data_IF_468918789613
#
_entry.id   IF_468918789613
#
_cell.length_a   1.000
_cell.length_b   1.000
_cell.length_c   1.000
_cell.angle_alpha   90.00
_cell.angle_beta   90.00
_cell.angle_gamma   90.00
#
_symmetry.space_group_name_H-M   'P 1'
#
loop_
_entity.id
_entity.type
_entity.pdbx_description
1 polymer ?
#
# COMPACT_ATOMS: atom_id res chain seq x y z
N UNK A 1 28.24 -11.09 7.77
CA UNK A 1 27.10 -11.83 8.53
C UNK A 1 26.99 -11.51 10.02
N UNK A 2 27.71 -10.67 10.78
CA UNK A 2 27.62 -10.66 12.35
C UNK A 2 26.18 -9.74 12.58
N UNK A 3 26.23 -8.55 11.32
CA UNK A 3 24.71 -7.71 11.56
C UNK A 3 23.47 -8.44 12.05
N UNK A 4 23.33 -9.51 11.35
CA UNK A 4 21.89 -10.51 10.61
C UNK A 4 21.66 -11.06 12.09
N UNK A 5 22.76 -11.52 13.07
CA UNK A 5 22.34 -12.17 14.36
C UNK A 5 22.14 -10.96 15.75
N UNK A 6 23.04 -9.65 15.21
CA UNK A 6 22.63 -8.53 16.39
C UNK A 6 21.22 -7.61 16.23
N UNK A 7 20.73 -8.39 14.32
CA UNK A 7 19.06 -7.44 14.26
C UNK A 7 18.61 -8.63 15.27
N UNK A 8 18.70 -9.51 14.92
CA UNK A 8 17.45 -11.34 15.66
C UNK A 8 17.39 -11.25 16.90
N UNK A 9 18.74 -10.53 17.69
CA UNK A 9 18.51 -10.29 19.08
C UNK A 9 18.45 -9.27 19.38
N UNK A 10 17.96 -8.00 18.81
CA UNK A 10 17.27 -6.59 19.29
C UNK A 10 16.02 -6.99 18.54
N UNK A 11 15.35 -8.17 18.16
CA UNK A 11 13.79 -7.84 17.54
C UNK A 11 13.28 -8.89 18.43
N UNK A 12 14.45 -9.93 19.11
CA UNK A 12 13.61 -10.70 20.13
C UNK A 12 13.52 -10.28 21.48
N UNK A 13 14.24 -9.10 21.93
CA UNK A 13 14.31 -8.03 23.12
C UNK A 13 13.03 -7.43 23.01
N UNK A 14 13.04 -6.36 21.48
CA UNK A 14 12.12 -5.92 21.48
C UNK A 14 10.73 -6.86 21.38
N UNK A 15 10.47 -7.84 20.85
CA UNK A 15 9.50 -8.93 21.25
C UNK A 15 9.10 -9.42 22.86
N UNK A 16 9.96 -9.42 23.11
CA UNK A 16 9.52 -9.71 24.76
C UNK A 16 9.04 -8.69 25.18
N UNK A 17 9.45 -7.40 25.25
CA UNK A 17 9.39 -6.11 26.19
C UNK A 17 7.49 -5.75 25.62
N UNK A 18 7.31 -5.83 24.24
CA UNK A 18 6.18 -5.81 23.88
C UNK A 18 5.08 -6.54 24.31
N UNK A 19 5.35 -7.99 24.67
CA UNK A 19 4.84 -9.21 25.20
C UNK A 19 4.24 -8.94 27.07
N UNK A 20 6.09 -7.77 27.30
CA UNK A 20 5.65 -7.17 28.82
C UNK A 20 4.71 -6.28 28.81
N UNK A 21 4.85 -5.24 28.19
CA UNK A 21 4.04 -3.78 28.36
C UNK A 21 2.21 -4.39 27.83
N UNK A 22 1.74 -5.94 27.14
CA UNK A 22 1.16 -5.97 26.71
C UNK A 22 0.34 -6.74 28.55
N UNK A 23 0.95 -7.75 28.75
CA UNK A 23 0.86 -8.32 30.02
C UNK A 23 0.00 -7.16 31.18
N UNK A 24 1.58 -5.97 31.12
CA UNK A 24 1.35 -4.85 32.27
C UNK A 24 -0.01 -4.62 32.17
N UNK A 25 -0.62 -4.00 30.27
CA UNK A 25 -1.41 -3.60 30.56
C UNK A 25 -2.99 -4.31 30.80
N UNK A 26 -3.44 -5.95 30.81
CA UNK A 26 -4.18 -7.10 31.16
C UNK A 26 -4.51 -7.33 32.46
N UNK A 27 -3.22 -7.12 33.52
CA UNK A 27 -2.84 -8.11 34.76
C UNK A 27 -4.02 -6.75 35.52
N UNK A 28 -5.12 -6.86 36.28
CA UNK A 28 -5.69 -6.30 37.58
C UNK A 28 -4.88 -5.66 38.38
N UNK A 29 -4.98 -4.22 38.92
CA UNK A 29 -4.33 -3.07 39.78
C UNK A 29 -3.96 -4.11 41.12
N UNK A 30 -4.43 -4.89 41.65
CA UNK A 30 -4.27 -6.31 42.73
C UNK A 30 -2.98 -6.61 42.66
N UNK A 31 -3.01 -7.37 41.92
CA UNK A 31 -1.79 -8.14 41.05
C UNK A 31 -0.89 -7.03 40.82
N UNK A 32 -0.86 -5.95 39.79
CA UNK A 32 0.36 -4.81 39.47
C UNK A 32 1.12 -4.29 40.69
N UNK A 33 -0.09 -3.68 41.58
CA UNK A 33 0.70 -2.54 42.57
C UNK A 33 1.69 -3.34 43.55
N UNK A 34 1.64 -4.78 44.11
CA UNK A 34 2.80 -5.24 44.78
C UNK A 34 3.89 -5.71 43.87
N UNK A 35 4.09 -5.76 43.03
CA UNK A 35 5.20 -5.83 41.83
C UNK A 35 5.91 -4.23 41.66
N UNK A 36 5.16 -3.27 41.12
CA UNK A 36 5.52 -1.66 41.01
C UNK A 36 6.25 -1.82 41.99
N UNK A 37 5.10 -1.47 43.46
CA UNK A 37 6.05 -1.38 44.59
C UNK A 37 7.38 -1.87 45.32
N UNK A 38 7.37 -2.89 45.03
CA UNK A 38 8.64 -3.71 45.16
C UNK A 38 9.32 -3.14 44.07
N UNK A 39 9.25 -3.15 42.84
CA UNK A 39 10.77 -2.35 41.92
C UNK A 39 10.82 -0.73 42.45
N UNK A 40 10.17 -0.10 43.13
CA UNK A 40 10.26 1.31 43.33
C UNK A 40 11.64 1.11 44.37
N UNK A 41 10.91 0.22 45.55
CA UNK A 41 11.20 0.12 46.82
C UNK A 41 12.77 -0.49 46.88
N UNK A 42 13.04 -0.90 45.50
CA UNK A 42 14.54 -1.22 45.22
C UNK A 42 15.10 -0.62 44.59
N UNK A 43 14.80 0.45 44.01
CA UNK A 43 15.81 1.76 43.37
C UNK A 43 15.10 2.20 44.37
N UNK A 44 14.50 2.83 45.20
CA UNK A 44 14.56 3.73 46.34
C UNK A 44 16.15 3.28 47.45
N UNK A 45 15.58 1.99 47.79
CA UNK A 45 17.59 1.22 48.38
C UNK A 45 18.58 1.70 47.81
N UNK A 46 18.76 1.43 46.21
CA UNK A 46 19.67 1.69 45.16
C UNK A 46 20.31 2.98 45.59
N UNK A 47 19.35 3.94 45.61
CA UNK A 47 20.25 5.15 45.53
C UNK A 47 20.42 5.61 47.49
N UNK A 48 20.29 4.43 48.09
CA UNK A 48 20.84 4.91 49.69
C UNK A 48 19.52 5.36 50.53
N UNK A 49 17.97 4.54 50.00
CA UNK A 49 17.56 4.56 50.96
C UNK A 49 16.26 5.59 50.58
N UNK A 50 15.71 6.03 51.28
CA UNK A 50 14.10 6.82 51.43
C UNK A 50 14.72 8.55 52.19
N UNK A 51 15.86 8.81 53.02
CA UNK A 51 15.98 9.93 52.98
C UNK A 51 16.80 10.70 51.87
N UNK A 52 17.59 9.67 51.01
CA UNK A 52 18.19 10.48 49.95
C UNK A 52 17.24 10.45 48.83
N UNK A 53 16.43 9.73 48.56
CA UNK A 53 15.34 9.67 47.78
C UNK A 53 14.65 10.93 47.88
N UNK A 54 14.39 11.33 48.84
CA UNK A 54 13.45 12.01 49.41
C UNK A 54 13.55 13.73 48.65
N UNK A 55 15.55 13.69 49.23
CA UNK A 55 16.44 14.57 48.70
C UNK A 55 16.20 14.91 47.05
N UNK A 56 16.09 13.84 46.24
CA UNK A 56 16.34 14.17 44.78
C UNK A 56 15.25 15.00 44.68
N UNK A 57 15.53 15.87 43.28
CA UNK A 57 14.85 16.28 42.30
C UNK A 57 13.50 15.31 42.01
N UNK A 58 12.55 16.17 41.36
CA UNK A 58 11.43 15.26 40.61
C UNK A 58 11.66 14.97 39.29
N UNK A 59 12.23 15.50 38.38
CA UNK A 59 12.82 14.87 37.61
C UNK A 59 13.87 13.81 38.08
N UNK A 60 14.66 13.17 38.67
CA UNK A 60 15.43 12.25 39.12
C UNK A 60 14.61 11.45 39.69
N UNK A 61 13.45 11.61 40.15
CA UNK A 61 12.55 10.33 40.80
C UNK A 61 11.95 10.12 39.92
N UNK A 62 11.26 10.96 38.62
CA UNK A 62 10.79 10.63 37.55
C UNK A 62 11.47 9.33 36.53
N UNK A 63 12.53 9.60 36.68
CA UNK A 63 13.71 8.81 35.89
C UNK A 63 13.89 7.37 36.66
N UNK A 64 13.80 7.18 37.93
CA UNK A 64 13.65 6.09 38.35
C UNK A 64 12.35 5.03 38.42
N UNK A 65 11.59 5.98 38.61
CA UNK A 65 10.10 5.40 38.62
C UNK A 65 10.04 4.63 37.11
N UNK A 66 10.23 5.85 35.69
CA UNK A 66 10.53 4.91 34.76
C UNK A 66 11.31 3.77 34.57
N UNK A 67 12.46 3.72 35.21
CA UNK A 67 13.27 2.52 35.07
C UNK A 67 12.77 1.63 36.01
N UNK A 68 12.28 1.63 36.89
CA UNK A 68 11.67 0.82 37.55
C UNK A 68 10.30 -0.04 36.99
N UNK A 69 9.41 0.97 36.17
CA UNK A 69 8.38 0.20 35.30
C UNK A 69 9.11 -0.59 33.97
N UNK A 70 10.33 0.09 33.66
CA UNK A 70 11.27 -0.48 32.60
C UNK A 70 11.36 -1.88 33.03
N UNK A 71 11.82 -2.61 33.94
CA UNK A 71 12.47 -3.95 34.86
C UNK A 71 10.91 -4.45 35.12
N UNK A 72 9.89 -4.09 35.42
CA UNK A 72 8.33 -4.64 35.23
C UNK A 72 8.38 -4.99 34.39
N UNK A 73 7.88 -4.07 33.37
CA UNK A 73 8.08 -4.86 31.99
C UNK A 73 8.74 -5.78 31.51
N UNK A 74 10.21 -5.70 31.33
CA UNK A 74 10.92 -6.65 30.73
C UNK A 74 10.91 -8.07 31.49
N UNK A 75 10.30 -8.26 33.20
CA UNK A 75 9.95 -9.62 34.07
C UNK A 75 9.19 -10.07 33.39
N UNK A 76 7.99 -9.10 33.21
CA UNK A 76 6.46 -10.02 32.64
C UNK A 76 6.82 -10.02 31.49
N UNK A 77 7.42 -9.64 30.47
CA UNK A 77 7.94 -9.92 29.15
C UNK A 77 8.66 -11.15 28.91
N UNK A 78 9.86 -11.38 29.93
CA UNK A 78 10.33 -12.48 29.71
C UNK A 78 9.37 -13.69 30.83
N UNK A 79 8.48 -14.01 31.24
CA UNK A 79 7.78 -14.79 31.70
C UNK A 79 6.78 -15.15 31.21
N UNK A 80 6.19 -14.22 29.92
CA UNK A 80 5.65 -14.73 29.09
C UNK A 80 6.01 -15.02 27.69
N UNK A 81 7.22 -14.56 27.40
CA UNK A 81 7.70 -15.31 26.45
C UNK A 81 8.53 -16.77 26.61
N UNK A 82 8.75 -17.24 28.29
CA UNK A 82 9.14 -18.62 28.41
C UNK A 82 7.89 -18.94 28.47
N UNK A 83 6.78 -18.47 28.06
CA UNK A 83 5.03 -19.79 28.00
C UNK A 83 5.07 -20.08 26.91
N UNK A 84 5.54 -19.42 25.60
CA UNK A 84 5.18 -19.54 24.34
C UNK A 84 5.63 -20.99 23.70
N UNK A 85 4.74 -21.12 22.86
CA UNK A 85 5.51 -22.12 22.37
C UNK A 85 6.37 -22.00 21.03
N UNK A 86 7.27 -23.18 20.72
CA UNK A 86 8.30 -22.78 19.58
C UNK A 86 7.93 -21.87 18.77
N UNK A 87 6.51 -22.14 17.88
CA UNK A 87 5.59 -21.54 16.70
C UNK A 87 5.58 -20.16 17.28
N UNK A 88 5.36 -19.64 18.45
CA UNK A 88 4.71 -18.47 19.26
C UNK A 88 6.51 -17.37 18.97
N UNK A 89 7.41 -17.89 19.68
CA UNK A 89 8.59 -17.06 19.77
C UNK A 89 9.15 -17.20 18.45
N UNK A 90 8.77 -17.85 17.58
CA UNK A 90 9.28 -18.03 15.80
C UNK A 90 8.58 -16.87 14.78
N UNK A 91 7.16 -16.91 14.96
CA UNK A 91 6.42 -15.94 14.63
C UNK A 91 6.37 -14.25 15.50
N UNK A 92 6.49 -14.33 16.59
CA UNK A 92 6.74 -13.09 17.60
C UNK A 92 8.21 -12.54 16.99
N UNK A 93 8.86 -13.24 16.98
CA UNK A 93 10.58 -12.77 16.40
C UNK A 93 11.02 -12.46 15.02
N UNK A 94 9.71 -12.97 14.21
CA UNK A 94 9.85 -12.29 13.17
C UNK A 94 9.80 -10.86 12.71
N UNK A 95 10.51 -10.51 11.72
CA UNK A 95 10.72 -8.79 11.22
C UNK A 95 9.60 -8.86 9.96
N UNK A 96 9.00 -9.59 9.89
CA UNK A 96 8.00 -9.72 8.73
C UNK A 96 6.74 -9.84 9.50
N UNK A 97 5.80 -9.33 9.67
CA UNK A 97 4.02 -9.65 10.19
C UNK A 97 3.28 -10.05 8.85
N UNK A 98 1.93 -10.66 9.29
CA UNK A 98 1.35 -10.37 8.01
C UNK A 98 0.63 -9.52 7.49
N UNK A 99 0.80 -8.48 8.54
CA UNK A 99 -0.07 -7.12 7.90
C UNK A 99 0.66 -5.75 7.25
N UNK A 100 1.94 -5.89 7.22
CA UNK A 100 3.22 -5.59 6.19
C UNK A 100 2.89 -6.41 5.17
N UNK A 101 2.60 -7.36 5.22
CA UNK A 101 2.96 -8.44 3.68
C UNK A 101 1.69 -7.68 2.35
N UNK A 102 0.75 -7.35 2.47
CA UNK A 102 0.20 -6.63 1.61
C UNK A 102 0.38 -5.19 1.03
N UNK A 103 1.32 -4.21 1.84
CA UNK A 103 1.67 -3.05 1.33
C UNK A 103 3.34 -3.17 0.93
N UNK A 104 3.71 -4.52 1.26
CA UNK A 104 5.22 -4.71 0.37
C UNK A 104 4.68 -5.49 -0.99
N UNK A 105 3.52 -6.38 -0.90
CA UNK A 105 2.96 -6.59 -2.39
C UNK A 105 2.79 -4.81 -2.81
N UNK A 106 2.26 -4.02 -2.46
CA UNK A 106 2.04 -2.88 -3.21
C UNK A 106 3.37 -2.19 -3.95
N UNK A 107 4.16 -2.22 -2.45
CA UNK A 107 5.40 -2.18 -3.35
C UNK A 107 6.47 -2.50 -4.20
N UNK A 108 6.14 -3.87 -4.47
CA UNK A 108 6.67 -4.96 -5.52
C UNK A 108 5.61 -3.58 -6.87
N UNK A 109 4.55 -4.10 -6.90
CA UNK A 109 4.55 -3.18 -8.08
C UNK A 109 4.46 -1.86 -8.19
N UNK A 110 4.84 -1.31 -6.91
CA UNK A 110 5.20 0.13 -7.68
C UNK A 110 6.74 0.47 -7.81
N UNK A 111 7.56 -0.75 -7.60
CA UNK A 111 8.68 -0.49 -8.33
C UNK A 111 9.12 -1.33 -9.47
N UNK A 112 8.15 -2.29 -9.97
CA UNK A 112 7.94 -2.77 -11.24
C UNK A 112 7.20 -1.87 -12.05
N UNK A 113 6.56 -0.44 -11.96
CA UNK A 113 5.92 0.21 -12.72
C UNK A 113 7.12 1.17 -12.87
N UNK A 114 7.90 1.34 -11.54
CA UNK A 114 9.39 2.26 -11.68
C UNK A 114 10.34 1.73 -12.56
N UNK A 115 10.72 0.44 -12.49
CA UNK A 115 11.27 -0.34 -13.27
C UNK A 115 11.07 -0.63 -15.28
N UNK A 116 9.74 -0.53 -15.33
CA UNK A 116 9.63 -0.36 -16.55
C UNK A 116 9.93 1.50 -17.31
N UNK A 117 9.32 1.84 -17.01
CA UNK A 117 9.77 3.32 -17.10
C UNK A 117 11.30 3.75 -17.33
N UNK A 118 12.43 3.16 -16.27
CA UNK A 118 13.92 3.00 -16.87
C UNK A 118 14.08 1.93 -17.79
N UNK A 119 13.54 0.91 -18.20
CA UNK A 119 13.59 0.10 -19.30
C UNK A 119 13.19 0.43 -20.51
N UNK A 120 12.11 1.84 -20.69
CA UNK A 120 12.06 2.33 -21.84
C UNK A 120 12.94 3.16 -22.42
N UNK A 121 13.64 4.12 -21.36
CA UNK A 121 14.69 4.68 -21.69
C UNK A 121 15.83 4.19 -22.07
N UNK A 122 16.32 2.76 -21.93
CA UNK A 122 17.22 2.42 -22.28
C UNK A 122 16.99 1.11 -23.69
N UNK A 123 15.63 0.95 -23.63
CA UNK A 123 14.99 0.34 -25.32
C UNK A 123 15.13 1.01 -26.44
N UNK A 124 15.68 0.12 -27.45
CA UNK A 124 15.31 0.72 -28.88
C UNK A 124 13.88 1.03 -29.14
N UNK A 125 12.85 0.98 -28.80
CA UNK A 125 11.73 0.97 -29.16
C UNK A 125 10.87 2.34 -28.79
N UNK A 126 9.64 2.95 -29.31
CA UNK A 126 9.04 4.55 -28.02
C UNK A 126 8.79 3.81 -27.64
N UNK A 127 8.72 4.24 -26.44
CA UNK A 127 8.43 3.91 -24.74
C UNK A 127 6.80 4.13 -25.28
N UNK A 128 5.77 4.23 -23.43
CA UNK A 128 4.55 4.13 -23.98
C UNK A 128 4.29 6.12 -24.02
N UNK A 129 3.05 6.42 -25.04
CA UNK A 129 2.40 7.50 -25.34
C UNK A 129 2.14 7.69 -24.05
N UNK A 130 2.58 9.47 -24.09
CA UNK A 130 2.11 10.44 -22.69
C UNK A 130 0.55 11.00 -23.16
N UNK A 131 0.02 10.78 -21.70
CA UNK A 131 -1.36 11.05 -21.80
C UNK A 131 -1.08 12.82 -21.08
N UNK A 132 -0.83 13.52 -21.64
CA UNK A 132 -0.76 14.85 -21.15
C UNK A 132 -2.05 15.64 -20.59
N UNK A 133 -2.11 15.88 -19.57
CA UNK A 133 -3.28 16.35 -18.67
C UNK A 133 -3.89 17.71 -19.17
N UNK A 134 -5.35 18.04 -19.03
CA UNK A 134 -5.95 18.80 -19.75
C UNK A 134 -5.08 20.33 -19.57
N UNK A 135 -4.99 20.89 -18.39
CA UNK A 135 -4.21 22.28 -18.21
C UNK A 135 -2.98 22.65 -18.96
N UNK A 136 -2.46 21.48 -18.65
CA UNK A 136 -1.20 21.20 -19.43
C UNK A 136 -1.01 21.27 -21.47
N UNK A 137 -2.00 20.44 -21.56
CA UNK A 137 -2.16 21.07 -22.91
C UNK A 137 -2.99 21.80 -23.29
N UNK A 138 -3.43 22.40 -22.47
CA UNK A 138 -4.27 24.19 -22.64
C UNK A 138 -3.00 25.25 -22.73
N UNK A 139 -2.22 24.76 -21.64
CA UNK A 139 -0.51 25.42 -21.21
C UNK A 139 0.02 25.51 -22.49
N UNK A 140 0.37 24.49 -23.55
CA UNK A 140 1.40 24.19 -24.52
C UNK A 140 0.67 25.10 -25.99
N UNK A 141 -0.64 24.81 -25.84
CA UNK A 141 -1.60 25.72 -27.35
C UNK A 141 -1.37 26.93 -27.23
N UNK A 142 -1.27 27.83 -25.64
CA UNK A 142 -0.67 29.61 -25.64
C UNK A 142 0.55 29.75 -25.66
N UNK A 143 1.08 28.74 -25.15
CA UNK A 143 3.13 28.88 -24.98
C UNK A 143 3.73 28.63 -26.19
N UNK A 144 3.36 27.80 -27.09
CA UNK A 144 4.18 27.37 -28.29
C UNK A 144 5.26 26.38 -27.97
N UNK A 145 5.97 26.23 -28.92
CA UNK A 145 6.51 24.83 -28.86
C UNK A 145 7.29 24.21 -27.81
N UNK A 146 7.92 25.20 -27.43
CA UNK A 146 9.19 25.47 -25.71
C UNK A 146 7.71 24.40 -24.46
N UNK A 147 6.94 25.23 -24.49
CA UNK A 147 5.57 24.73 -23.52
C UNK A 147 5.60 23.67 -24.14
N UNK A 148 4.94 22.93 -25.59
CA UNK A 148 4.87 21.62 -25.46
C UNK A 148 5.78 20.87 -25.79
N UNK A 149 7.43 20.28 -25.83
CA UNK A 149 8.04 20.18 -25.22
C UNK A 149 8.27 19.78 -23.78
N UNK A 150 8.28 20.90 -23.05
CA UNK A 150 7.78 20.91 -21.29
C UNK A 150 6.99 19.99 -21.10
N UNK A 151 5.44 20.13 -21.64
CA UNK A 151 4.48 19.10 -20.89
C UNK A 151 4.70 17.89 -21.97
N UNK A 152 5.37 17.97 -22.87
CA UNK A 152 5.69 15.92 -23.46
C UNK A 152 6.46 15.27 -22.41
N UNK A 153 7.65 15.86 -22.23
CA UNK A 153 8.88 15.80 -20.98
C UNK A 153 8.51 15.38 -19.67
N UNK A 154 7.32 16.62 -19.53
CA UNK A 154 7.19 16.16 -17.30
C UNK A 154 5.41 15.45 -17.92
N UNK A 155 4.99 15.09 -18.53
CA UNK A 155 3.71 14.16 -18.84
C UNK A 155 3.96 12.61 -18.11
N UNK A 156 3.18 12.09 -17.52
CA UNK A 156 3.05 10.74 -17.29
C UNK A 156 2.48 9.93 -18.54
N UNK A 157 3.08 8.47 -18.87
CA UNK A 157 2.39 7.82 -19.99
C UNK A 157 2.37 6.01 -19.49
N UNK A 158 2.07 5.40 -20.15
CA UNK A 158 1.89 3.75 -19.63
C UNK A 158 0.96 3.32 -18.82
N UNK A 159 0.71 2.00 -18.55
CA UNK A 159 0.20 1.44 -18.11
C UNK A 159 -1.15 1.97 -16.52
N UNK A 160 0.14 2.65 -16.06
CA UNK A 160 -0.35 3.09 -13.76
C UNK A 160 -1.07 4.34 -14.34
N UNK A 161 -0.83 5.19 -15.84
CA UNK A 161 -1.46 6.58 -15.88
C UNK A 161 -2.47 5.94 -16.56
N UNK A 162 -2.96 5.26 -17.48
CA UNK A 162 -3.96 4.82 -18.27
C UNK A 162 -4.91 4.31 -17.26
N UNK A 163 -4.50 3.14 -16.40
CA UNK A 163 -5.33 2.71 -15.61
C UNK A 163 -6.35 3.55 -15.00
N UNK A 164 -5.22 4.70 -14.07
CA UNK A 164 -5.52 5.97 -13.41
C UNK A 164 -6.81 6.18 -14.24
N UNK A 165 -6.67 7.14 -15.18
CA UNK A 165 -7.60 7.77 -16.34
C UNK A 165 -8.48 6.65 -16.88
N UNK A 166 -8.64 5.41 -16.97
CA UNK A 166 -9.78 4.74 -16.98
C UNK A 166 -10.46 4.57 -15.94
N UNK A 167 -9.78 4.32 -14.72
CA UNK A 167 -10.84 5.22 -13.57
C UNK A 167 -11.78 5.66 -13.12
N UNK A 168 -11.10 7.11 -13.62
CA UNK A 168 -11.86 8.18 -13.76
C UNK A 168 -12.82 8.37 -14.89
N UNK A 169 -12.76 7.20 -15.79
CA UNK A 169 -13.92 7.12 -16.85
C UNK A 169 -14.92 6.40 -16.44
N UNK A 170 -14.20 5.15 -16.32
CA UNK A 170 -15.42 3.78 -16.08
C UNK A 170 -15.66 3.65 -14.59
N UNK A 171 -14.84 3.83 -13.78
CA UNK A 171 -15.12 4.15 -11.90
C UNK A 171 -15.20 5.04 -11.25
N UNK A 172 -15.53 6.39 -11.32
CA UNK A 172 -15.64 7.67 -11.03
C UNK A 172 -15.80 7.62 -9.70
N UNK A 173 -14.59 8.20 -8.51
CA UNK A 173 -15.40 8.62 -7.34
C UNK A 173 -17.06 9.41 -6.97
N UNK A 174 -17.24 10.36 -7.96
CA UNK A 174 -18.28 10.84 -8.11
C UNK A 174 -19.28 9.84 -8.95
N UNK A 175 -19.93 9.52 -8.70
CA UNK A 175 -20.79 8.73 -9.48
C UNK A 175 -21.34 8.96 -10.76
N UNK A 176 -22.27 10.34 -10.56
CA UNK A 176 -22.46 11.73 -11.50
C UNK A 176 -21.62 11.85 -12.76
N UNK A 177 -20.42 11.76 -12.72
CA UNK A 177 -19.27 12.22 -13.12
C UNK A 177 -18.66 11.14 -14.67
N UNK A 178 -18.52 9.86 -14.29
CA UNK A 178 -18.32 9.16 -15.06
C UNK A 178 -19.32 8.46 -15.98
N UNK A 179 -18.65 7.46 -16.54
CA UNK A 179 -19.36 6.58 -17.54
C UNK A 179 -20.07 5.16 -17.15
N UNK A 180 -19.71 5.20 -15.69
CA UNK A 180 -20.21 4.13 -15.17
C UNK A 180 -20.87 2.90 -15.65
N UNK A 181 -22.31 3.49 -15.51
CA UNK A 181 -23.46 3.08 -15.76
C UNK A 181 -23.92 2.87 -17.33
N UNK A 182 -23.57 3.62 -17.86
CA UNK A 182 -23.24 3.46 -19.40
C UNK A 182 -22.55 2.39 -19.80
N UNK A 183 -21.77 2.28 -19.31
CA UNK A 183 -20.29 1.66 -19.24
C UNK A 183 -20.77 -0.55 -18.77
N UNK A 184 -21.32 -0.24 -17.65
CA UNK A 184 -21.61 -1.45 -17.19
C UNK A 184 -23.21 -2.44 -18.17
N UNK A 185 -23.96 -1.14 -18.94
CA UNK A 185 -25.47 -1.61 -19.70
C UNK A 185 -24.66 -1.90 -20.70
N UNK A 186 -23.55 -1.20 -21.71
CA UNK A 186 -23.07 -1.49 -22.71
C UNK A 186 -22.20 -2.82 -22.59
N UNK A 187 -21.72 -3.06 -22.15
CA UNK A 187 -20.70 -4.78 -21.31
C UNK A 187 -21.91 -5.69 -21.06
N UNK A 188 -22.55 -5.34 -20.35
CA UNK A 188 -23.80 -6.26 -20.04
C UNK A 188 -24.84 -6.87 -21.37
N UNK A 189 -25.19 -6.00 -22.55
CA UNK A 189 -25.23 -6.46 -23.43
C UNK A 189 -24.62 -6.72 -24.32
N UNK A 190 -23.29 -6.79 -24.53
CA UNK A 190 -22.33 -7.67 -24.79
C UNK A 190 -22.17 -8.75 -24.56
N UNK A 191 -21.72 -8.56 -23.06
CA UNK A 191 -21.25 -10.10 -22.54
C UNK A 191 -22.00 -11.03 -21.69
N UNK A 192 -23.32 -10.64 -21.69
CA UNK A 192 -24.34 -11.55 -21.27
C UNK A 192 -24.22 -11.00 -19.43
N UNK A 193 -23.05 -10.80 -18.92
CA UNK A 193 -23.32 -9.85 -17.65
C UNK A 193 -22.50 -8.81 -16.97
N UNK A 194 -22.93 -8.50 -15.87
CA UNK A 194 -22.44 -7.07 -15.71
C UNK A 194 -20.91 -7.20 -15.04
N UNK A 195 -20.02 -6.19 -15.89
CA UNK A 195 -18.74 -6.24 -15.09
C UNK A 195 -18.42 -4.61 -14.94
N UNK A 196 -17.76 -4.89 -13.46
CA UNK A 196 -17.94 -3.81 -13.06
C UNK A 196 -16.10 -3.53 -12.74
N UNK A 197 -15.63 -2.20 -13.90
CA UNK A 197 -14.20 -1.76 -13.49
C UNK A 197 -13.54 -1.65 -12.44
N UNK A 198 -12.09 -1.74 -12.05
CA UNK A 198 -11.75 -1.74 -10.82
C UNK A 198 -11.52 -0.58 -10.23
N UNK A 199 -11.68 -0.11 -8.90
CA UNK A 199 -11.42 1.01 -8.21
C UNK A 199 -9.86 1.73 -8.11
N UNK A 200 -9.96 2.12 -9.63
CA UNK A 200 -8.52 2.64 -8.47
C UNK A 200 -8.56 4.24 -8.42
N UNK A 201 -10.08 4.57 -8.45
CA UNK A 201 -9.55 6.19 -8.11
C UNK A 201 -9.73 6.45 -6.31
N UNK A 202 -9.79 4.69 -5.24
CA UNK A 202 -10.39 4.92 -4.35
C UNK A 202 -8.25 4.09 -3.75
N UNK A 203 -7.61 4.17 -4.23
CA UNK A 203 -6.43 3.65 -3.97
C UNK A 203 -6.69 2.49 -3.22
N UNK A 204 -7.19 1.38 -3.99
CA UNK A 204 -7.60 0.04 -3.29
C UNK A 204 -6.18 -0.83 -3.99
N UNK A 205 -5.65 -1.54 -2.70
CA UNK A 205 -4.70 -2.62 -3.04
C UNK A 205 -4.82 -3.32 -4.73
N UNK A 206 -3.77 -3.15 -5.29
CA UNK A 206 -3.80 -4.10 -6.54
C UNK A 206 -4.90 -3.60 -7.62
N UNK A 207 -5.84 -2.42 -7.25
CA UNK A 207 -6.97 -1.82 -7.96
C UNK A 207 -6.02 -1.51 -9.70
N UNK A 208 -4.74 -1.14 -9.82
CA UNK A 208 -4.27 -0.87 -11.57
C UNK A 208 -3.82 -2.31 -11.90
N UNK A 209 -3.78 -3.15 -11.29
CA UNK A 209 -3.15 -4.43 -11.70
C UNK A 209 -4.28 -5.43 -12.02
N UNK A 210 -5.70 -5.35 -11.30
CA UNK A 210 -6.71 -5.89 -11.25
C UNK A 210 -7.45 -4.83 -12.86
N UNK A 211 -7.24 -3.44 -13.06
CA UNK A 211 -7.63 -2.67 -14.47
C UNK A 211 -6.75 -2.96 -14.98
N UNK A 212 -5.90 -3.47 -15.26
CA UNK A 212 -4.84 -3.76 -16.08
C UNK A 212 -5.20 -4.71 -17.35
N UNK A 213 -5.48 -5.97 -15.87
CA UNK A 213 -6.27 -7.32 -16.59
C UNK A 213 -7.84 -7.08 -17.57
N UNK A 214 -8.69 -6.06 -16.36
CA UNK A 214 -9.85 -6.09 -17.17
C UNK A 214 -9.46 -5.19 -18.51
N UNK A 215 -8.65 -4.19 -18.65
CA UNK A 215 -8.19 -3.30 -20.07
C UNK A 215 -7.87 -4.20 -20.99
N UNK A 216 -6.88 -5.53 -20.74
CA UNK A 216 -6.58 -6.69 -21.97
C UNK A 216 -7.46 -7.44 -22.07
N UNK A 217 -8.18 -8.37 -21.22
CA UNK A 217 -9.12 -9.15 -21.31
C UNK A 217 -10.26 -8.43 -22.03
N UNK A 218 -10.79 -7.40 -22.55
CA UNK A 218 -12.02 -6.58 -23.20
C UNK A 218 -11.69 -5.32 -24.18
N UNK A 219 -10.55 -5.48 -24.12
CA UNK A 219 -9.57 -4.26 -25.50
C UNK A 219 -10.23 -3.84 -26.35
N UNK A 220 -10.73 -5.05 -27.17
CA UNK A 220 -11.28 -4.35 -28.62
C UNK A 220 -12.58 -3.35 -28.16
N UNK A 221 -13.50 -4.04 -26.85
CA UNK A 221 -14.53 -3.65 -26.20
C UNK A 221 -14.55 -2.42 -25.64
N UNK A 222 -13.84 -2.23 -24.82
CA UNK A 222 -13.45 -0.40 -24.28
C UNK A 222 -13.08 0.42 -25.69
N UNK A 223 -12.39 0.01 -26.84
CA UNK A 223 -12.29 1.07 -27.73
C UNK A 223 -13.60 0.88 -28.45
N UNK A 224 -14.45 0.16 -28.29
CA UNK A 224 -16.05 0.09 -29.23
C UNK A 224 -16.80 0.85 -28.02
N UNK A 225 -16.49 0.86 -26.74
CA UNK A 225 -17.71 1.45 -26.03
C UNK A 225 -17.02 3.49 -26.18
N UNK A 226 -16.10 3.42 -25.90
CA UNK A 226 -15.62 4.99 -26.20
C UNK A 226 -15.94 5.82 -27.11
N UNK A 227 -15.78 4.60 -28.69
CA UNK A 227 -16.39 5.56 -30.05
C UNK A 227 -17.88 5.23 -29.43
N UNK A 228 -18.35 4.61 -29.24
CA UNK A 228 -20.26 4.55 -28.57
C UNK A 228 -19.90 5.93 -27.95
N UNK A 229 -19.57 5.68 -26.83
CA UNK A 229 -19.72 7.35 -25.96
C UNK A 229 -19.87 8.43 -26.78
N UNK A 230 -18.74 8.72 -27.30
CA UNK A 230 -17.95 10.07 -28.45
C UNK A 230 -18.78 9.93 -29.14
N UNK A 231 -19.79 9.09 -30.22
CA UNK A 231 -20.90 9.35 -31.45
C UNK A 231 -22.29 9.90 -30.70
N UNK A 232 -22.78 9.11 -29.21
CA UNK A 232 -23.55 9.33 -28.77
C UNK A 232 -23.64 11.34 -28.29
N UNK A 233 -22.55 11.62 -28.55
CA UNK A 233 -22.42 12.90 -27.68
C UNK A 233 -22.81 14.34 -29.14
N UNK A 234 -23.44 15.55 -28.56
CA UNK A 234 -24.17 16.46 -29.73
C UNK A 234 -22.82 16.42 -30.37
N UNK A 235 -21.51 17.15 -29.93
CA UNK A 235 -20.45 17.31 -30.59
C UNK A 235 -19.89 16.31 -31.13
N UNK A 236 -20.04 14.84 -31.27
CA UNK A 236 -19.31 14.09 -31.45
C UNK A 236 -17.84 13.99 -31.49
N UNK A 237 -17.35 14.87 -30.46
CA UNK A 237 -16.28 14.29 -29.82
C UNK A 237 -15.93 13.95 -28.37
N UNK A 238 -14.41 13.40 -27.85
CA UNK A 238 -14.31 12.86 -27.05
C UNK A 238 -13.64 14.13 -26.13
N UNK A 239 -14.11 13.98 -24.68
CA UNK A 239 -13.69 14.87 -24.04
C UNK A 239 -12.27 14.47 -24.10
N UNK A 240 -11.32 15.56 -23.29
CA UNK A 240 -9.93 15.28 -23.30
C UNK A 240 -9.69 14.05 -22.29
N UNK A 241 -10.07 13.43 -21.20
CA UNK A 241 -9.80 12.39 -20.63
C UNK A 241 -9.76 10.95 -21.38
N UNK A 242 -11.19 10.96 -21.87
CA UNK A 242 -12.00 9.85 -22.98
C UNK A 242 -10.49 9.83 -24.11
N UNK A 243 -10.02 10.93 -24.69
CA UNK A 243 -9.30 11.11 -25.92
C UNK A 243 -7.92 10.34 -25.40
N UNK A 244 -7.68 10.51 -23.81
CA UNK A 244 -6.37 10.04 -23.31
C UNK A 244 -6.34 8.35 -23.01
N UNK A 245 -7.70 8.09 -22.54
CA UNK A 245 -7.53 6.42 -22.73
C UNK A 245 -7.94 5.90 -23.65
N UNK A 246 -8.49 6.47 -24.79
CA UNK A 246 -8.45 6.27 -26.08
C UNK A 246 -7.02 6.11 -27.04
N UNK A 247 -6.49 6.84 -26.62
CA UNK A 247 -4.52 7.31 -27.27
C UNK A 247 -4.34 5.83 -26.74
N UNK A 248 -4.31 5.59 -24.99
CA UNK A 248 -3.44 4.80 -24.18
C UNK A 248 -3.65 2.92 -25.11
N UNK A 249 -5.01 3.15 -24.56
CA UNK A 249 -5.83 1.89 -25.08
C UNK A 249 -5.16 1.29 -26.79
N UNK A 250 -4.92 2.05 -27.82
CA UNK A 250 -4.18 2.14 -28.70
C UNK A 250 -2.66 1.76 -28.51
N UNK A 251 -1.80 2.18 -27.92
CA UNK A 251 -0.60 2.39 -27.67
C UNK A 251 0.20 1.05 -27.21
N UNK A 252 0.81 0.61 -28.50
CA UNK A 252 1.89 -1.02 -28.42
C UNK A 252 1.91 -1.20 -26.86
N UNK A 253 3.13 -0.28 -26.42
CA UNK A 253 4.18 0.48 -25.90
C UNK A 253 3.43 0.56 -24.35
N UNK A 254 2.39 1.21 -24.32
CA UNK A 254 1.32 1.06 -22.85
C UNK A 254 0.24 -0.50 -22.59
N UNK A 255 -0.03 -1.00 -24.11
CA UNK A 255 -0.42 -2.12 -24.14
C UNK A 255 0.50 -3.21 -22.94
N UNK A 256 2.10 -3.20 -24.16
CA UNK A 256 3.07 -3.89 -23.00
C UNK A 256 3.10 -3.90 -21.61
N UNK A 257 2.80 -2.70 -21.13
CA UNK A 257 2.90 -2.43 -19.89
C UNK A 257 1.69 -3.15 -18.86
N UNK A 258 0.44 -2.80 -19.32
CA UNK A 258 -0.62 -3.25 -18.80
C UNK A 258 -0.64 -5.03 -18.63
N UNK A 259 0.15 -5.73 -19.93
CA UNK A 259 0.18 -6.99 -19.87
C UNK A 259 0.98 -7.22 -18.43
N UNK A 260 2.66 -6.76 -18.57
CA UNK A 260 3.16 -7.18 -17.92
C UNK A 260 2.67 -6.98 -16.16
N UNK A 261 1.80 -5.87 -15.89
CA UNK A 261 1.10 -5.78 -14.15
C UNK A 261 -0.32 -6.86 -14.37
N UNK A 262 -0.60 -7.22 -15.43
CA UNK A 262 -1.41 -8.51 -15.24
C UNK A 262 -1.50 -9.59 -15.34
N UNK A 263 -0.06 -10.25 -15.81
CA UNK A 263 0.27 -11.02 -15.36
C UNK A 263 1.34 -11.25 -14.44
N UNK A 264 2.02 -10.13 -13.52
CA UNK A 264 2.23 -10.42 -12.74
C UNK A 264 1.37 -10.54 -11.28
N UNK A 265 -0.01 -9.82 -11.62
CA UNK A 265 -1.21 -10.13 -10.83
C UNK A 265 -1.47 -11.70 -10.31
N UNK A 266 -1.85 -12.11 -11.65
CA UNK A 266 -2.45 -13.17 -12.26
C UNK A 266 -1.38 -14.31 -11.65
N UNK A 267 0.04 -14.24 -11.66
CA UNK A 267 0.89 -15.23 -11.41
C UNK A 267 1.64 -15.09 -10.28
N UNK A 268 1.55 -14.13 -9.55
CA UNK A 268 2.63 -13.87 -8.44
C UNK A 268 1.71 -13.43 -7.21
N UNK A 269 0.96 -11.90 -7.58
CA UNK A 269 0.54 -10.98 -6.55
C UNK A 269 -0.64 -11.95 -6.12
N UNK A 270 -1.54 -12.52 -6.58
CA UNK A 270 -2.66 -13.01 -6.23
C UNK A 270 -2.42 -14.43 -5.60
N UNK A 271 -1.33 -15.10 -5.88
CA UNK A 271 -1.14 -16.66 -5.10
C UNK A 271 -0.20 -16.01 -3.78
N UNK A 272 0.72 -15.26 -4.17
CA UNK A 272 1.34 -14.80 -2.61
C UNK A 272 -0.05 -13.84 -1.55
N UNK A 273 -0.54 -13.01 -2.35
CA UNK A 273 -1.82 -12.28 -1.33
C UNK A 273 -2.54 -14.13 -0.42
N UNK A 274 -2.69 -14.97 -1.69
CA UNK A 274 -3.53 -16.11 -0.88
C UNK A 274 -3.09 -16.62 0.21
N UNK A 275 -1.73 -17.03 0.47
CA UNK A 275 -0.96 -17.30 1.57
C UNK A 275 -1.02 -16.21 3.02
N UNK A 276 -0.66 -15.50 2.27
CA UNK A 276 -0.19 -13.94 3.36
C UNK A 276 -1.92 -13.87 4.13
N UNK A 277 -3.26 -14.30 3.38
CA UNK A 277 -4.40 -13.64 4.05
C UNK A 277 -4.80 -15.53 3.78
N UNK A 278 -4.23 -16.30 4.86
CA UNK A 278 -4.71 -17.23 4.98
C UNK A 278 -6.53 -17.52 5.30
N UNK A 279 -7.41 -17.53 4.59
CA UNK A 279 -8.71 -17.16 4.71
C UNK A 279 -9.29 -17.30 5.82
N UNK A 280 -10.27 -17.12 6.72
CA UNK A 280 -11.27 -17.29 8.32
C UNK A 280 -11.01 -18.98 7.71
N UNK A 281 -10.38 -19.90 7.70
CA UNK A 281 -10.72 -20.60 8.67
C UNK A 281 -11.02 -20.70 9.61
N UNK A 282 -12.23 -20.65 10.14
CA UNK A 282 -12.96 -20.16 11.51
C UNK A 282 -12.12 -21.55 12.74
N UNK A 283 -11.24 -20.57 12.94
CA UNK A 283 -10.83 -21.21 14.72
C UNK A 283 -11.72 -20.90 15.38
#
# INVERSE_FOLDING_TARGET
MKYGHLLKDCKIADAQHQEGIKVFKSLPLETLVPVIRKAVDDKIRAVGGSEVWAGLSKEEQEKYDDEAMGEVCKKLGAEAWASFSQDEKERAGMFIWAGCCMHKELNSVKGGARALVEYWKDSDGPGPVKLINRDTTKAAAVGGSVVEEWAEETSEGGAVKLTSLAGGVFRHKDDKKGQQDTYRMFFERKLGYIVTFPDTSNTRFQSHCNAAAELIVYWELFKEFLLFVRDKKSTRNFNHMEHNVYKGLRDPATHTELCVLAIYSEVLSKQYMKLVRPGKEKR
#
